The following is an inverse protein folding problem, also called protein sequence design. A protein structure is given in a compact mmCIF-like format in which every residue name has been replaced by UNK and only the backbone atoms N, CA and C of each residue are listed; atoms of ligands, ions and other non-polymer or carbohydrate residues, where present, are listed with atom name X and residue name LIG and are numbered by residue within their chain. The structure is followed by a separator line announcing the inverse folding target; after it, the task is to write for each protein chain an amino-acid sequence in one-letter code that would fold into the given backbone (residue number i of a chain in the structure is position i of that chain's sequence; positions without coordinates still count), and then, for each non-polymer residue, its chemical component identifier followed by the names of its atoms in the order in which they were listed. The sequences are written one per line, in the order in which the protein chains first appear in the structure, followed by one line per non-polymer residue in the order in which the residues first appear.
data_IF_184515147684
#
_entry.id   IF_184515147684
#
_cell.length_a   1.000
_cell.length_b   1.000
_cell.length_c   1.000
_cell.angle_alpha   90.00
_cell.angle_beta   90.00
_cell.angle_gamma   90.00
#
_symmetry.space_group_name_H-M   'P 1'
#
loop_
_entity.id
_entity.type
_entity.pdbx_description
1 polymer ?
#
# COMPACT_ATOMS: atom_id res chain seq x y z
N UNK A 1 -24.74 7.91 15.14
CA UNK A 1 -23.95 7.45 15.96
C UNK A 1 -23.03 6.38 15.96
N UNK A 2 -21.84 6.32 16.54
CA UNK A 2 -20.78 5.05 15.71
C UNK A 2 -21.26 3.99 16.42
N UNK A 3 -21.19 2.93 15.65
CA UNK A 3 -21.52 1.37 16.26
C UNK A 3 -20.48 1.02 17.75
N UNK A 4 -20.88 0.02 18.06
CA UNK A 4 -20.09 -0.18 19.10
C UNK A 4 -18.72 -0.89 18.88
N UNK A 5 -19.07 -1.58 17.94
CA UNK A 5 -17.65 -2.12 17.21
C UNK A 5 -16.71 -0.57 16.11
N UNK A 6 -17.18 0.08 16.19
CA UNK A 6 -16.20 1.40 15.48
C UNK A 6 -15.65 2.27 16.70
N UNK A 7 -16.92 2.22 18.07
CA UNK A 7 -16.11 3.27 19.27
C UNK A 7 -15.32 1.62 19.69
N UNK A 8 -15.36 0.40 19.98
CA UNK A 8 -13.80 0.00 20.22
C UNK A 8 -12.88 0.06 19.47
N UNK A 9 -12.42 -0.04 18.24
CA UNK A 9 -11.62 0.29 17.00
C UNK A 9 -10.98 1.47 17.59
N UNK A 10 -11.99 2.28 17.68
CA UNK A 10 -11.33 3.60 17.76
C UNK A 10 -10.38 4.05 19.34
N UNK A 11 -10.86 3.19 20.32
CA UNK A 11 -9.98 3.20 21.63
C UNK A 11 -9.33 2.60 21.42
N UNK A 12 -8.74 1.35 20.44
CA UNK A 12 -8.17 0.36 20.20
C UNK A 12 -6.74 1.34 19.66
N UNK A 13 -7.29 2.36 18.77
CA UNK A 13 -6.21 2.69 18.28
C UNK A 13 -5.85 4.57 18.85
N UNK A 14 -6.81 4.71 20.01
CA UNK A 14 -6.36 5.72 21.07
C UNK A 14 -5.35 5.48 22.18
N UNK A 15 -5.78 4.32 22.16
CA UNK A 15 -4.77 3.38 23.39
C UNK A 15 -3.35 3.04 23.09
N UNK A 16 -2.93 3.30 21.44
CA UNK A 16 -2.32 2.65 20.92
C UNK A 16 -2.01 1.02 20.99
N UNK A 17 -2.97 -0.09 21.11
CA UNK A 17 -3.20 -1.19 21.21
C UNK A 17 -2.24 -1.64 20.16
N UNK A 18 -2.40 -1.40 18.70
CA UNK A 18 -1.79 -1.62 17.93
C UNK A 18 -0.07 -1.54 17.93
N UNK A 19 0.64 -1.12 18.46
CA UNK A 19 1.96 -1.53 19.09
C UNK A 19 2.34 -2.78 19.64
N UNK A 20 1.76 -3.58 20.23
CA UNK A 20 1.39 -4.71 20.48
C UNK A 20 1.57 -5.61 19.35
N UNK A 21 1.21 -5.39 17.75
CA UNK A 21 2.14 -5.81 17.00
C UNK A 21 3.19 -5.16 16.11
N UNK A 22 3.33 -4.56 16.51
CA UNK A 22 5.42 -4.13 16.42
C UNK A 22 5.88 -4.99 16.57
N UNK A 23 7.04 -5.47 15.57
CA UNK A 23 8.42 -5.76 15.75
C UNK A 23 9.37 -5.18 15.72
N UNK A 24 10.59 -5.87 16.53
CA UNK A 24 11.38 -5.39 17.44
C UNK A 24 12.53 -4.27 16.26
N UNK A 25 12.83 -4.39 15.15
CA UNK A 25 13.31 -3.42 14.34
C UNK A 25 12.91 -3.72 12.75
N UNK A 26 13.41 -2.86 12.11
CA UNK A 26 12.93 -2.88 10.46
C UNK A 26 14.50 -3.50 9.86
N UNK A 27 14.08 -3.92 8.53
CA UNK A 27 14.93 -4.60 7.64
C UNK A 27 16.36 -4.06 7.56
N UNK A 28 16.89 -4.78 7.49
CA UNK A 28 18.12 -3.93 7.50
C UNK A 28 18.71 -4.16 5.57
N UNK A 29 18.68 -3.44 5.17
CA UNK A 29 18.74 -3.19 3.89
C UNK A 29 19.87 -2.49 2.64
N UNK A 30 20.72 -1.74 3.64
CA UNK A 30 21.66 -1.24 2.81
C UNK A 30 22.74 -2.36 2.47
N UNK A 31 22.86 -3.04 3.84
CA UNK A 31 24.07 -3.79 3.32
C UNK A 31 23.89 -5.09 2.18
N UNK A 32 22.81 -4.89 1.67
CA UNK A 32 22.39 -5.59 0.15
C UNK A 32 22.42 -4.52 -0.57
N UNK A 33 22.02 -3.51 -0.43
CA UNK A 33 22.02 -2.62 -1.26
C UNK A 33 23.61 -1.75 -2.12
N UNK A 34 24.52 -1.86 -0.86
CA UNK A 34 25.54 -1.79 -1.37
C UNK A 34 26.61 -3.20 -2.02
N UNK A 35 25.75 -4.27 -1.86
CA UNK A 35 26.78 -5.59 -2.09
C UNK A 35 26.26 -5.66 -3.49
N UNK A 36 25.10 -5.29 -4.00
CA UNK A 36 24.90 -5.62 -5.38
C UNK A 36 24.81 -4.32 -6.26
N UNK A 37 25.20 -3.12 -5.69
CA UNK A 37 25.65 -1.80 -6.47
C UNK A 37 24.50 -1.00 -6.90
N UNK A 38 23.27 -1.32 -6.12
CA UNK A 38 21.71 -0.84 -6.78
C UNK A 38 21.90 0.65 -6.85
N UNK A 39 21.31 0.85 -8.14
CA UNK A 39 20.73 2.69 -8.56
C UNK A 39 19.43 2.67 -7.52
N UNK A 40 19.62 4.26 -7.64
CA UNK A 40 18.60 5.18 -7.10
C UNK A 40 17.43 4.01 -7.08
N UNK A 41 16.84 4.05 -8.11
CA UNK A 41 15.20 3.55 -8.76
C UNK A 41 15.16 1.89 -8.45
N UNK A 42 16.31 1.19 -8.51
CA UNK A 42 16.08 -0.11 -7.76
C UNK A 42 16.38 0.11 -6.51
N UNK A 43 16.81 0.65 -5.48
CA UNK A 43 16.62 0.65 -3.90
C UNK A 43 15.20 1.01 -3.38
N UNK A 44 15.02 2.07 -4.15
CA UNK A 44 13.76 2.43 -3.97
C UNK A 44 12.44 1.15 -3.90
N UNK A 45 13.11 0.76 -5.39
CA UNK A 45 11.62 -0.55 -5.55
C UNK A 45 12.07 -1.77 -4.50
N UNK A 46 13.47 -2.23 -4.06
CA UNK A 46 13.65 -2.90 -3.53
C UNK A 46 13.47 -2.57 -1.85
N UNK A 47 13.34 -1.47 -1.38
CA UNK A 47 13.33 -0.98 -0.27
C UNK A 47 11.49 -1.33 0.26
N UNK A 48 11.01 -1.18 -0.97
CA UNK A 48 9.28 -1.90 -0.90
C UNK A 48 9.09 -3.07 -0.37
N UNK A 49 9.86 -3.84 -1.91
CA UNK A 49 9.93 -5.08 -1.64
C UNK A 49 10.36 -5.58 -0.25
N UNK A 50 11.20 -5.09 0.44
CA UNK A 50 11.99 -5.88 1.51
C UNK A 50 10.71 -5.13 2.93
N UNK A 51 10.41 -4.61 2.51
CA UNK A 51 9.35 -4.04 3.48
C UNK A 51 7.90 -4.31 3.63
N UNK A 52 7.67 -4.86 2.37
CA UNK A 52 6.11 -5.97 2.09
C UNK A 52 7.03 -7.36 2.59
N UNK A 53 7.95 -8.10 2.37
CA UNK A 53 8.76 -9.43 3.04
C UNK A 53 8.72 -9.25 4.61
N UNK A 54 8.93 -8.17 5.07
CA UNK A 54 9.09 -7.82 6.57
C UNK A 54 7.90 -8.20 7.06
N UNK A 55 6.63 -7.52 6.47
CA UNK A 55 5.31 -7.53 7.24
C UNK A 55 5.10 -8.53 7.39
N UNK A 56 4.15 -8.92 8.46
CA UNK A 56 3.69 -9.97 8.67
C UNK A 56 1.84 -9.68 9.10
N UNK A 57 1.35 -10.26 8.46
CA UNK A 57 -0.08 -10.51 8.55
C UNK A 57 -0.76 -9.92 9.83
N UNK A 58 -1.85 -9.36 10.06
CA UNK A 58 -2.26 -9.14 11.09
C UNK A 58 -4.16 -8.52 10.98
N UNK A 59 -5.03 -9.37 11.44
CA UNK A 59 -6.15 -9.31 10.74
C UNK A 59 -6.77 -9.02 12.31
N UNK A 60 -7.66 -7.98 12.97
CA UNK A 60 -8.09 -8.32 14.32
C UNK A 60 -9.81 -8.55 14.01
N UNK A 61 -10.59 -9.24 15.30
CA UNK A 61 -11.38 -9.96 14.70
C UNK A 61 -12.64 -8.78 14.53
N UNK A 62 -12.58 -7.78 14.67
CA UNK A 62 -13.57 -6.64 14.23
C UNK A 62 -13.38 -5.85 12.97
N UNK A 63 -11.87 -6.54 12.33
CA UNK A 63 -11.74 -5.86 10.90
C UNK A 63 -12.47 -6.00 9.66
N UNK A 64 -12.44 -5.34 9.14
CA UNK A 64 -13.48 -5.87 7.50
C UNK A 64 -12.49 -4.81 6.67
N UNK A 65 -12.15 -3.43 7.07
CA UNK A 65 -10.81 -3.45 5.97
C UNK A 65 -9.45 -3.10 6.77
N UNK A 66 -8.43 -4.35 6.18
CA UNK A 66 -7.31 -4.86 7.08
C UNK A 66 -6.35 -4.24 6.18
N UNK A 67 -5.42 -4.24 7.55
CA UNK A 67 -3.93 -3.71 7.04
C UNK A 67 -3.58 -3.46 8.14
N UNK A 68 -2.27 -3.82 9.14
CA UNK A 68 -1.81 -3.14 10.54
C UNK A 68 -0.08 -3.67 9.69
N UNK A 69 0.44 -2.43 9.75
CA UNK A 69 1.96 -1.91 9.51
C UNK A 69 2.59 -2.76 10.90
N UNK A 70 3.33 -3.51 11.34
CA UNK A 70 3.97 -4.24 11.91
C UNK A 70 5.27 -4.08 11.54
N UNK A 71 5.99 -3.28 10.71
CA UNK A 71 7.25 -2.80 10.46
C UNK A 71 7.10 -1.65 11.20
N UNK A 72 8.58 -1.34 12.29
CA UNK A 72 8.29 -0.36 12.85
C UNK A 72 8.48 1.44 12.95
N UNK A 73 9.57 1.40 11.80
CA UNK A 73 9.80 2.66 10.87
C UNK A 73 10.63 2.09 9.75
N UNK A 74 10.39 2.61 8.59
CA UNK A 74 10.89 2.71 7.37
C UNK A 74 12.21 2.73 6.91
N UNK A 75 12.86 2.11 6.45
CA UNK A 75 14.39 2.46 6.27
C UNK A 75 15.08 3.30 5.66
N UNK A 76 16.02 3.99 5.61
CA UNK A 76 16.44 4.70 4.49
C UNK A 76 17.43 3.90 3.45
N UNK A 77 17.39 4.60 2.11
CA UNK A 77 17.85 3.59 0.83
C UNK A 77 19.21 4.01 0.83
N UNK A 78 19.71 5.05 1.82
CA UNK A 78 21.03 5.60 1.75
C UNK A 78 22.15 6.12 3.11
N UNK A 79 23.11 5.88 3.01
CA UNK A 79 23.86 6.53 4.43
C UNK A 79 23.76 7.90 4.59
N UNK A 80 24.71 8.14 5.54
CA UNK A 80 25.14 9.58 6.01
C UNK A 80 25.37 10.52 4.83
N UNK A 81 26.82 9.82 4.20
CA UNK A 81 27.59 10.04 3.41
C UNK A 81 27.18 10.04 2.30
N UNK A 82 26.54 8.98 1.72
CA UNK A 82 25.63 9.26 0.55
C UNK A 82 24.91 10.18 0.39
N UNK A 83 23.61 10.27 1.69
CA UNK A 83 23.21 11.58 1.39
C UNK A 83 23.87 12.76 1.41
N UNK A 84 25.27 13.28 2.11
CA UNK A 84 25.66 14.21 2.48
C UNK A 84 26.12 14.70 0.84
N UNK A 85 27.08 13.45 -0.29
CA UNK A 85 26.98 13.58 -1.28
C UNK A 85 26.16 14.32 -2.39
N UNK A 86 24.65 13.86 -1.97
CA UNK A 86 23.67 14.38 -3.12
C UNK A 86 23.61 16.03 -2.95
N UNK A 87 23.72 16.34 -2.03
CA UNK A 87 23.40 17.52 -1.59
C UNK A 87 24.28 18.50 -1.36
N UNK A 88 25.47 18.42 -1.83
CA UNK A 88 27.11 18.62 -1.57
C UNK A 88 26.69 20.10 -2.61
N UNK A 89 26.43 21.24 -1.97
CA UNK A 89 26.45 22.42 -2.40
C UNK A 89 25.02 23.38 -2.20
N UNK A 90 24.58 22.36 -1.69
CA UNK A 90 22.78 22.48 -1.58
C UNK A 90 22.18 22.17 -0.65
N UNK A 91 21.06 21.80 0.21
CA UNK A 91 20.00 21.75 1.24
C UNK A 91 19.07 20.83 0.91
N UNK A 92 18.81 19.91 1.46
CA UNK A 92 17.47 19.09 0.45
C UNK A 92 16.12 19.92 1.36
N UNK A 93 15.54 19.36 0.42
CA UNK A 93 14.17 19.93 1.34
C UNK A 93 13.69 19.37 1.89
N UNK A 94 12.77 20.02 3.55
CA UNK A 94 12.02 19.17 4.30
C UNK A 94 13.00 17.77 4.72
N UNK A 95 12.65 16.61 4.83
CA UNK A 95 13.25 15.13 4.77
C UNK A 95 14.21 14.45 3.46
N UNK A 96 14.25 15.76 2.35
CA UNK A 96 14.55 15.10 1.46
C UNK A 96 14.26 14.28 0.22
N UNK A 97 13.69 13.08 0.81
CA UNK A 97 12.66 12.23 -0.16
C UNK A 97 11.72 13.59 -0.77
N UNK A 98 10.95 13.22 -2.08
CA UNK A 98 9.82 13.63 -1.83
C UNK A 98 8.56 13.20 -1.51
N UNK A 99 7.85 14.26 -0.28
CA UNK A 99 6.51 13.90 0.71
C UNK A 99 5.71 15.06 0.10
N UNK A 100 4.81 14.90 0.69
CA UNK A 100 3.33 15.63 -0.16
C UNK A 100 2.76 15.50 -1.67
N UNK A 101 2.68 14.27 -1.55
CA UNK A 101 2.18 13.67 -3.19
C UNK A 101 0.39 13.19 -2.72
N UNK A 102 -0.10 13.42 -3.80
CA UNK A 102 -1.80 12.68 -3.97
C UNK A 102 -1.41 11.26 -5.51
N UNK A 103 -1.73 10.40 -5.21
CA UNK A 103 -1.08 9.56 -6.09
C UNK A 103 -2.86 9.75 -6.71
N UNK A 104 -2.72 8.94 -8.35
CA UNK A 104 -3.75 8.93 -9.06
C UNK A 104 -4.41 7.63 -8.58
N UNK A 105 -5.31 7.31 -7.46
CA UNK A 105 -5.60 6.39 -6.61
C UNK A 105 -6.89 5.85 -8.05
N UNK A 106 -7.67 6.77 -8.15
CA UNK A 106 -9.01 6.33 -9.56
C UNK A 106 -8.04 5.52 -10.60
N UNK A 107 -7.44 6.34 -11.06
CA UNK A 107 -6.44 4.99 -12.24
C UNK A 107 -6.09 4.14 -11.76
N UNK A 108 -5.73 3.74 -10.73
CA UNK A 108 -5.04 2.54 -10.27
C UNK A 108 -6.26 1.38 -9.78
N UNK A 109 -6.92 2.32 -9.22
CA UNK A 109 -8.35 1.24 -8.75
C UNK A 109 -8.83 1.07 -10.06
N UNK A 110 -9.41 1.59 -11.16
CA UNK A 110 -9.56 1.16 -12.67
C UNK A 110 -8.98 0.62 -13.66
N UNK A 111 -7.73 0.18 -13.22
CA UNK A 111 -6.54 -1.22 -13.74
C UNK A 111 -6.55 -2.05 -12.91
N UNK A 112 -6.28 -2.16 -11.73
CA UNK A 112 -6.04 -2.74 -10.51
C UNK A 112 -3.94 -2.83 -11.12
N UNK A 113 -3.59 -3.48 -10.04
CA UNK A 113 -2.00 -3.24 -10.72
C UNK A 113 -1.82 -4.64 -11.38
N UNK A 114 -2.29 -5.57 -11.70
CA UNK A 114 -2.54 -6.57 -12.87
C UNK A 114 -2.37 -5.59 -13.78
N UNK A 115 -3.31 -4.86 -13.81
CA UNK A 115 -3.71 -3.87 -14.92
C UNK A 115 -2.34 -3.19 -15.10
N UNK A 116 -1.97 -2.46 -13.98
CA UNK A 116 -0.74 -2.02 -14.19
C UNK A 116 0.33 -2.33 -14.58
N UNK A 117 0.74 -3.94 -14.13
CA UNK A 117 2.10 -4.59 -14.73
C UNK A 117 2.02 -4.57 -15.83
N UNK A 118 0.68 -5.03 -16.97
CA UNK A 118 0.47 -5.79 -17.95
C UNK A 118 0.93 -4.22 -18.49
N UNK A 119 0.37 -3.44 -18.26
CA UNK A 119 1.10 -2.05 -19.15
C UNK A 119 2.20 -1.73 -19.05
N UNK A 120 3.22 -1.59 -17.65
CA UNK A 120 4.75 -1.88 -17.23
C UNK A 120 5.19 -2.97 -18.33
N UNK A 121 4.90 -4.28 -18.63
CA UNK A 121 5.37 -5.26 -19.29
C UNK A 121 5.37 -4.93 -21.09
N UNK A 122 3.90 -4.31 -21.05
CA UNK A 122 3.89 -3.69 -22.85
C UNK A 122 4.95 -2.53 -23.14
N UNK A 123 5.11 -1.98 -22.40
CA UNK A 123 6.31 -1.07 -21.72
C UNK A 123 7.40 -1.12 -22.81
N UNK A 124 7.61 -2.26 -21.64
CA UNK A 124 9.44 -2.87 -21.52
C UNK A 124 9.73 -3.48 -23.28
N UNK A 125 8.38 -3.93 -24.34
CA UNK A 125 8.31 -4.56 -25.00
C UNK A 125 8.98 -2.82 -26.19
N UNK A 126 8.44 -2.25 -25.86
CA UNK A 126 8.81 -0.70 -26.73
C UNK A 126 9.65 -0.30 -26.79
N UNK A 127 10.08 -0.32 -25.27
CA UNK A 127 11.40 0.94 -24.93
C UNK A 127 13.02 -0.13 -24.69
N UNK A 128 12.78 -1.33 -25.65
CA UNK A 128 13.72 -2.20 -25.06
C UNK A 128 15.69 -1.56 -25.22
N UNK A 129 15.62 -0.66 -25.94
CA UNK A 129 16.68 0.33 -26.14
C UNK A 129 17.19 1.35 -25.51
N UNK A 130 16.43 1.59 -24.44
CA UNK A 130 16.50 2.97 -23.63
C UNK A 130 16.70 2.26 -22.11
N UNK A 131 17.69 2.21 -21.76
CA UNK A 131 18.36 1.24 -20.36
C UNK A 131 17.61 1.57 -19.26
N UNK A 132 17.61 3.10 -19.05
CA UNK A 132 17.08 3.88 -17.85
C UNK A 132 15.24 3.58 -17.70
N UNK A 133 14.62 3.36 -18.95
CA UNK A 133 13.50 3.14 -19.21
C UNK A 133 13.20 1.74 -18.37
N UNK A 134 14.67 1.01 -18.93
CA UNK A 134 13.68 -0.31 -18.62
C UNK A 134 13.90 -0.76 -17.15
N UNK A 135 14.92 -0.31 -16.33
CA UNK A 135 15.64 -0.44 -14.98
C UNK A 135 14.42 0.18 -14.23
N UNK A 136 13.62 1.57 -14.81
CA UNK A 136 12.33 1.64 -14.05
C UNK A 136 11.42 0.97 -14.31
N UNK A 137 10.94 0.21 -15.56
CA UNK A 137 10.01 -0.63 -15.46
C UNK A 137 10.21 -1.88 -14.60
N UNK A 138 10.98 -2.47 -14.97
CA UNK A 138 11.99 -3.61 -14.40
C UNK A 138 11.22 -2.97 -12.37
N UNK A 139 11.87 -1.98 -12.34
CA UNK A 139 11.47 -1.54 -10.59
C UNK A 139 9.82 -1.49 -10.10
N UNK A 140 8.99 -0.99 -11.49
CA UNK A 140 7.95 -0.82 -11.32
C UNK A 140 6.92 -2.42 -10.86
N UNK A 141 7.56 -3.61 -12.21
CA UNK A 141 7.03 -4.75 -11.89
C UNK A 141 7.20 -5.09 -10.71
N UNK A 142 8.54 -5.32 -10.22
CA UNK A 142 9.31 -5.68 -8.90
C UNK A 142 8.28 -5.01 -8.29
N UNK A 143 7.73 -3.49 -7.49
CA UNK A 143 7.47 -3.14 -6.68
C UNK A 143 5.56 -3.62 -6.55
N UNK A 144 5.16 -4.12 -7.94
CA UNK A 144 3.82 -4.34 -8.30
C UNK A 144 3.73 -5.69 -7.62
N UNK A 145 4.74 -6.57 -7.98
CA UNK A 145 4.83 -8.47 -7.52
C UNK A 145 4.90 -8.68 -6.06
N UNK A 146 6.06 -7.69 -5.49
CA UNK A 146 5.65 -7.64 -4.02
C UNK A 146 4.43 -7.30 -3.54
N UNK A 147 3.49 -6.12 -3.57
CA UNK A 147 2.49 -5.76 -2.74
C UNK A 147 1.57 -6.75 -3.15
N UNK A 148 1.20 -7.84 -4.40
CA UNK A 148 0.56 -8.78 -4.50
C UNK A 148 0.98 -9.78 -4.03
N UNK A 149 2.22 -10.06 -3.77
CA UNK A 149 2.52 -11.17 -2.53
C UNK A 149 2.33 -10.78 -1.19
N UNK A 150 2.20 -9.77 -0.52
CA UNK A 150 2.37 -9.43 0.67
C UNK A 150 0.14 -9.65 0.67
N UNK A 151 -0.98 -8.90 -0.31
CA UNK A 151 -1.98 -9.66 -0.37
C UNK A 151 -2.56 -10.56 -0.25
N UNK A 152 -1.95 -11.42 -0.66
CA UNK A 152 -1.74 -12.79 -0.91
C UNK A 152 -1.49 -13.48 0.49
N UNK A 153 -0.55 -12.86 1.36
CA UNK A 153 -0.06 -13.35 2.58
C UNK A 153 -1.66 -13.04 3.21
N UNK A 154 -2.07 -12.07 3.36
CA UNK A 154 -2.94 -11.81 4.23
C UNK A 154 -4.37 -12.46 3.74
N UNK A 155 -4.69 -12.57 2.57
CA UNK A 155 -5.84 -13.13 1.89
C UNK A 155 -5.50 -14.88 2.60
N UNK A 156 -4.53 -15.24 2.99
CA UNK A 156 -3.90 -16.68 3.28
C UNK A 156 -4.38 -16.88 5.15
N UNK A 157 -4.15 -15.65 5.67
CA UNK A 157 -4.30 -15.58 6.83
C UNK A 157 -5.56 -15.56 7.27
N UNK A 158 -6.36 -14.28 6.49
CA UNK A 158 -7.78 -14.04 6.54
C UNK A 158 -8.37 -16.27 6.56
N UNK A 159 -8.13 -16.34 5.52
CA UNK A 159 -8.46 -17.73 5.51
C UNK A 159 -8.12 -18.80 6.90
N UNK A 160 -6.92 -18.87 7.36
CA UNK A 160 -6.53 -19.36 8.47
C UNK A 160 -7.45 -19.15 9.53
N UNK A 161 -7.63 -17.59 10.00
CA UNK A 161 -9.11 -17.42 10.76
C UNK A 161 -10.39 -17.53 10.29
N UNK A 162 -11.29 -18.06 9.45
CA UNK A 162 -11.76 -18.43 9.24
C UNK A 162 -12.88 -17.18 8.24
N UNK A 163 -12.22 -16.24 8.03
CA UNK A 163 -12.62 -14.91 7.40
C UNK A 163 -12.76 -14.75 5.71
N UNK A 164 -13.55 -15.74 5.19
CA UNK A 164 -13.84 -15.84 4.21
C UNK A 164 -14.38 -14.10 3.44
N UNK A 165 -14.87 -14.00 3.75
CA UNK A 165 -15.23 -12.69 3.75
C UNK A 165 -14.29 -11.66 3.31
N UNK A 166 -13.25 -11.63 4.28
CA UNK A 166 -11.69 -10.71 3.85
C UNK A 166 -11.11 -11.03 3.13
N UNK A 167 -10.64 -12.47 3.06
CA UNK A 167 -9.71 -13.73 2.07
C UNK A 167 -10.82 -13.39 0.60
N UNK A 168 -12.02 -13.61 0.22
CA UNK A 168 -12.56 -13.51 -1.01
C UNK A 168 -12.10 -11.88 -1.44
N UNK A 169 -12.14 -10.72 -0.50
CA UNK A 169 -11.89 -9.50 -1.01
C UNK A 169 -10.21 -9.49 -1.78
N UNK A 170 -9.14 -9.90 -0.58
CA UNK A 170 -8.15 -10.02 -1.24
C UNK A 170 -7.99 -10.67 -2.53
N UNK A 171 -8.39 -11.94 -2.42
CA UNK A 171 -8.05 -12.50 -3.97
C UNK A 171 -8.77 -11.81 -5.03
N UNK A 172 -9.25 -10.82 -4.66
CA UNK A 172 -9.41 -10.06 -6.03
C UNK A 172 -8.69 -8.77 -6.25
N UNK A 173 -8.72 -7.77 -4.39
CA UNK A 173 -8.07 -6.57 -4.45
C UNK A 173 -6.64 -6.76 -4.02
N UNK A 174 -5.64 -6.22 -4.18
CA UNK A 174 -5.67 -4.93 -5.30
C UNK A 174 -4.70 -5.10 -6.59
N UNK A 175 -5.03 -6.65 -6.76
CA UNK A 175 -4.66 -7.27 -8.42
C UNK A 175 -5.41 -6.67 -9.51
N UNK A 176 -6.84 -6.87 -8.95
CA UNK A 176 -7.96 -6.59 -9.83
C UNK A 176 -8.66 -5.47 -9.69
N UNK A 177 -9.12 -4.88 -10.47
CA UNK A 177 -9.89 -3.58 -10.36
C UNK A 177 -11.31 -4.04 -9.62
N UNK A 178 -11.44 -3.81 -8.23
CA UNK A 178 -12.97 -3.77 -7.37
C UNK A 178 -14.13 -3.79 -7.99
N UNK A 179 -14.93 -4.32 -7.57
CA UNK A 179 -16.78 -4.92 -7.69
C UNK A 179 -17.32 -3.97 -7.17
N UNK A 180 -17.13 -3.63 -5.69
CA UNK A 180 -18.07 -3.37 -4.50
C UNK A 180 -17.23 -1.91 -3.77
N UNK A 181 -17.99 -1.29 -3.41
CA UNK A 181 -17.30 -0.10 -2.32
C UNK A 181 -16.46 -0.44 -1.31
N UNK A 182 -16.24 -1.98 -0.38
CA UNK A 182 -15.95 -2.78 0.14
C UNK A 182 -14.55 -2.82 -0.01
N UNK A 183 -14.17 -3.44 -1.40
CA UNK A 183 -13.20 -4.18 -2.53
C UNK A 183 -12.39 -2.71 -2.47
N UNK A 184 -13.07 -1.53 -3.25
CA UNK A 184 -12.66 -0.20 -3.65
C UNK A 184 -11.75 0.64 -2.35
N UNK A 185 -12.34 0.11 -0.99
CA UNK A 185 -11.70 1.14 -0.11
C UNK A 185 -10.46 -0.15 0.68
N UNK A 186 -10.52 -0.96 0.18
CA UNK A 186 -9.67 -2.50 1.25
C UNK A 186 -8.41 -2.17 0.31
N UNK A 187 -9.06 -1.58 -0.96
CA UNK A 187 -7.57 -1.78 -2.36
C UNK A 187 -7.08 -0.67 -2.18
N UNK A 188 -7.81 0.97 -1.87
CA UNK A 188 -6.99 2.06 -1.30
C UNK A 188 -6.18 1.54 -0.07
N UNK A 189 -6.94 1.32 0.97
CA UNK A 189 -6.21 0.93 2.25
C UNK A 189 -4.43 -0.22 1.74
N UNK A 190 -4.51 -1.16 1.12
CA UNK A 190 -3.25 -1.37 0.60
C UNK A 190 -2.59 -0.47 -0.15
N UNK A 191 -3.12 0.38 -1.04
CA UNK A 191 -2.15 0.88 -2.20
C UNK A 191 -1.80 2.48 -1.08
N UNK A 192 -2.47 2.85 -0.23
CA UNK A 192 -1.94 3.89 0.54
C UNK A 192 -0.83 3.51 1.09
N UNK A 193 -1.08 2.19 2.27
CA UNK A 193 -0.03 1.72 3.07
C UNK A 193 1.31 1.69 2.37
N UNK A 194 1.22 1.44 0.84
CA UNK A 194 2.46 0.83 0.21
C UNK A 194 3.42 2.10 -0.26
N UNK A 195 2.62 3.30 -0.36
CA UNK A 195 2.92 4.51 -0.50
C UNK A 195 3.89 4.91 0.85
N UNK A 196 3.21 4.61 1.86
CA UNK A 196 3.90 4.95 3.09
C UNK A 196 4.72 4.36 3.28
N UNK A 197 4.75 3.03 3.01
CA UNK A 197 5.89 2.22 2.98
C UNK A 197 7.50 2.06 2.50
N UNK A 198 6.76 2.78 1.22
CA UNK A 198 7.83 3.28 0.42
C UNK A 198 8.68 5.09 1.16
N UNK A 199 8.14 5.24 1.75
CA UNK A 199 8.74 6.55 2.30
C UNK A 199 8.58 7.22 2.31
N UNK A 200 7.63 8.04 1.78
CA UNK A 200 6.10 8.82 1.67
C UNK A 200 5.43 8.93 3.03
N UNK A 201 5.38 9.84 3.61
CA UNK A 201 5.10 10.06 4.83
C UNK A 201 3.95 11.01 4.80
N UNK A 202 3.18 11.79 3.97
CA UNK A 202 2.03 12.66 3.46
C UNK A 202 1.82 12.50 2.37
N UNK A 203 0.73 11.62 2.54
CA UNK A 203 0.12 11.05 1.13
C UNK A 203 -1.63 11.43 0.92
N UNK A 204 -1.95 12.41 0.36
CA UNK A 204 -2.99 12.99 0.22
C UNK A 204 -4.39 11.72 -0.83
N UNK A 205 -5.58 11.80 0.12
CA UNK A 205 -6.39 10.85 -0.89
C UNK A 205 -7.27 11.62 -2.23
N UNK A 206 -6.98 12.60 -2.33
CA UNK A 206 -7.52 13.76 -3.31
C UNK A 206 -9.05 13.61 -3.22
N UNK A 207 -9.45 13.54 -4.35
CA UNK A 207 -11.15 13.62 -4.69
C UNK A 207 -11.42 12.27 -4.48
N UNK A 208 -11.20 11.62 -3.54
CA UNK A 208 -11.84 10.87 -2.67
C UNK A 208 -13.59 10.06 -3.42
N UNK A 209 -13.96 10.98 -2.74
CA UNK A 209 -15.44 11.34 -3.28
C UNK A 209 -15.71 10.88 -4.72
N UNK A 210 -14.99 11.45 -5.93
CA UNK A 210 -14.82 11.28 -7.14
C UNK A 210 -14.77 9.52 -7.42
N UNK A 211 -13.75 9.34 -7.36
CA UNK A 211 -13.28 8.06 -7.76
C UNK A 211 -14.13 6.72 -7.02
N UNK A 212 -14.26 7.47 -5.75
CA UNK A 212 -14.71 5.89 -4.61
C UNK A 212 -16.42 6.08 -4.80
N UNK A 213 -17.25 7.04 -5.51
CA UNK A 213 -18.59 7.04 -5.98
C UNK A 213 -19.41 5.95 -6.98
N UNK A 214 -18.29 5.61 -7.98
CA UNK A 214 -18.86 4.57 -8.70
C UNK A 214 -19.03 3.26 -8.29
N UNK A 215 -18.24 2.77 -7.51
CA UNK A 215 -18.49 1.67 -6.74
C UNK A 215 -19.57 1.95 -5.17
N UNK A 216 -19.71 2.98 -4.72
CA UNK A 216 -21.02 3.49 -3.70
C UNK A 216 -22.30 3.14 -4.36
N UNK A 217 -22.05 3.76 -5.27
CA UNK A 217 -23.68 4.27 -6.31
C UNK A 217 -24.15 2.66 -6.88
N UNK A 218 -23.46 2.29 -7.55
CA UNK A 218 -23.74 0.55 -7.79
C UNK A 218 -23.73 -0.42 -6.97
N UNK A 219 -23.27 -0.04 -5.49
CA UNK A 219 -23.46 -1.11 -4.21
C UNK A 219 -24.86 -0.76 -3.70
N UNK A 220 -25.31 1.01 -3.63
CA UNK A 220 -26.27 1.07 -3.27
C UNK A 220 -28.00 0.67 -4.16
N UNK A 221 -27.67 0.97 -5.49
CA UNK A 221 -28.23 0.10 -6.56
C UNK A 221 -28.75 -0.68 -6.86
N UNK A 222 -27.89 -1.84 -6.39
CA UNK A 222 -28.16 -3.15 -6.27
C UNK A 222 -28.98 -3.52 -5.27
N UNK A 223 -28.62 -2.80 -3.91
CA UNK A 223 -29.36 -3.09 -2.18
C UNK A 223 -28.38 -4.03 -2.06
N UNK A 224 -27.17 -4.19 -2.61
CA UNK A 224 -25.89 -5.03 -1.47
C UNK A 224 -25.43 -4.57 -0.51
N UNK A 225 -25.19 -2.99 -0.40
CA UNK A 225 -25.37 -2.22 0.84
C UNK A 225 -25.93 -1.02 0.98
N UNK A 226 -26.62 -0.69 1.74
CA UNK A 226 -27.44 0.33 2.79
C UNK A 226 -26.27 1.52 3.08
N UNK A 227 -27.13 2.52 3.23
CA UNK A 227 -25.92 3.90 3.17
C UNK A 227 -25.82 3.66 4.85
N UNK A 228 -25.86 3.02 5.89
CA UNK A 228 -25.86 3.06 7.04
C UNK A 228 -24.52 2.31 7.03
N UNK A 229 -24.73 0.94 6.42
CA UNK A 229 -23.56 -0.11 5.98
C UNK A 229 -22.47 0.60 5.16
N UNK A 230 -22.57 1.72 4.49
CA UNK A 230 -21.63 2.36 3.57
C UNK A 230 -20.77 3.60 4.46
N UNK A 231 -21.43 4.31 5.87
CA UNK A 231 -21.12 4.94 6.74
C UNK A 231 -20.62 4.01 7.54
N UNK A 232 -20.38 2.60 8.00
CA UNK A 232 -19.76 2.11 8.89
C UNK A 232 -18.39 1.71 8.06
N UNK A 233 -18.57 1.37 6.51
CA UNK A 233 -17.21 1.01 6.62
C UNK A 233 -16.25 1.98 5.97
N UNK A 234 -16.78 3.73 5.67
CA UNK A 234 -15.89 4.61 5.48
C UNK A 234 -15.25 4.97 6.75
N UNK A 235 -16.30 4.78 8.15
CA UNK A 235 -16.09 4.84 9.40
C UNK A 235 -14.93 4.56 9.65
N UNK A 236 -14.72 3.19 9.28
CA UNK A 236 -13.42 2.05 9.60
C UNK A 236 -12.34 2.49 8.90
N UNK A 237 -12.40 2.67 7.78
CA UNK A 237 -11.22 3.37 6.84
C UNK A 237 -10.48 4.69 7.85
N UNK A 238 -10.98 5.68 8.51
CA UNK A 238 -10.67 6.92 8.90
C UNK A 238 -10.27 6.65 9.77
#
# INVERSE_FOLDING_TARGET
MLSQRLQAMRESVRSFAHAACRQAAPPDILPEFEAEGLSWTQRVSRLLVRMCEAEQPVIEPDQRIVFTRTVPTVPLVYDDEQWGRQFEGGRAHELGPISNICADWGATLAQGLAGRRTAAEAALGSFAHDLEKVAFLDATIESIDAVLALAERYAEEARHQGREDIAGTLDRVPAQPPRSFHEALQSLRLLHAMVWMNGHYHVGLGRFDQYMMPYLQADLDAGRLTEPEAEELLAELF
#
